data_IF_295340737894
#
_entry.id   IF_295340737894
#
_cell.length_a   1.000
_cell.length_b   1.000
_cell.length_c   1.000
_cell.angle_alpha   90.00
_cell.angle_beta   90.00
_cell.angle_gamma   90.00
#
_symmetry.space_group_name_H-M   'P 1'
#
loop_
_entity.id
_entity.type
_entity.pdbx_description
1 polymer ?
2 non-polymer ?
3 non-polymer ?
4 water ?
#
# COMPACT_ATOMS: atom_id res chain seq x y z
N UNK A 11 -16.04 -13.71 -2.52
CA UNK A 11 -14.77 -14.42 -2.64
C UNK A 11 -14.28 -14.98 -1.31
N UNK A 12 -13.46 -16.04 -1.38
CA UNK A 12 -12.93 -16.65 -0.17
C UNK A 12 -11.98 -15.68 0.53
N UNK A 13 -12.13 -15.56 1.84
CA UNK A 13 -11.31 -14.67 2.64
C UNK A 13 -10.22 -15.49 3.35
N UNK A 14 -9.62 -14.92 4.40
CA UNK A 14 -8.58 -15.58 5.16
C UNK A 14 -8.91 -15.54 6.65
N UNK A 15 -8.72 -16.67 7.32
CA UNK A 15 -8.73 -16.72 8.77
C UNK A 15 -7.31 -16.57 9.28
N UNK A 16 -7.00 -15.54 10.07
CA UNK A 16 -5.61 -15.31 10.48
C UNK A 16 -4.99 -16.48 11.23
N UNK A 17 -5.77 -17.20 12.03
CA UNK A 17 -5.22 -18.29 12.83
C UNK A 17 -4.86 -19.52 11.99
N UNK A 18 -5.39 -19.63 10.77
CA UNK A 18 -5.14 -20.79 9.93
C UNK A 18 -4.17 -20.49 8.79
N UNK A 19 -3.34 -19.45 8.93
CA UNK A 19 -2.36 -19.09 7.94
C UNK A 19 -0.97 -19.54 8.38
N UNK A 20 -0.10 -19.73 7.39
CA UNK A 20 1.32 -19.92 7.65
C UNK A 20 1.99 -18.56 7.79
N UNK A 21 2.69 -18.35 8.90
CA UNK A 21 3.31 -17.06 9.21
C UNK A 21 4.81 -17.18 9.08
N UNK A 22 5.40 -16.31 8.27
CA UNK A 22 6.85 -16.28 8.07
C UNK A 22 7.45 -15.02 8.66
N UNK A 23 8.72 -15.13 9.07
CA UNK A 23 9.44 -14.03 9.68
C UNK A 23 10.87 -14.01 9.15
N UNK A 24 11.28 -12.86 8.64
CA UNK A 24 12.61 -12.68 8.06
C UNK A 24 13.26 -11.47 8.70
N UNK A 25 14.44 -11.66 9.28
CA UNK A 25 15.21 -10.55 9.84
C UNK A 25 16.03 -9.91 8.72
N UNK A 26 15.71 -8.66 8.39
CA UNK A 26 16.43 -7.94 7.33
C UNK A 26 17.45 -6.96 7.88
N UNK A 27 17.41 -6.67 9.18
CA UNK A 27 18.34 -5.76 9.83
C UNK A 27 18.38 -6.09 11.31
N UNK A 28 19.42 -5.65 12.04
CA UNK A 28 19.58 -6.09 13.44
C UNK A 28 18.32 -6.04 14.30
N UNK A 29 17.58 -4.94 14.25
CA UNK A 29 16.37 -4.81 15.06
C UNK A 29 15.11 -4.72 14.19
N UNK A 30 15.15 -5.25 12.97
CA UNK A 30 14.05 -5.14 12.02
C UNK A 30 13.80 -6.49 11.40
N UNK A 31 12.67 -7.11 11.74
CA UNK A 31 12.18 -8.31 11.09
C UNK A 31 10.92 -7.95 10.30
N UNK A 32 10.66 -8.72 9.25
CA UNK A 32 9.44 -8.55 8.48
C UNK A 32 8.58 -9.81 8.58
N UNK A 33 7.28 -9.61 8.80
CA UNK A 33 6.32 -10.69 8.94
C UNK A 33 5.46 -10.77 7.69
N UNK A 34 5.13 -12.00 7.29
CA UNK A 34 4.28 -12.22 6.13
C UNK A 34 3.51 -13.52 6.33
N UNK A 35 2.36 -13.61 5.66
CA UNK A 35 1.62 -14.86 5.54
C UNK A 35 1.88 -15.43 4.17
N UNK A 36 1.88 -16.76 4.07
CA UNK A 36 2.31 -17.44 2.86
C UNK A 36 1.30 -18.52 2.50
N UNK A 37 0.90 -18.56 1.23
CA UNK A 37 -0.09 -19.53 0.77
C UNK A 37 0.15 -19.85 -0.70
N UNK A 38 0.14 -21.13 -1.03
CA UNK A 38 0.17 -21.58 -2.41
C UNK A 38 1.56 -21.97 -2.86
N UNK A 39 1.61 -22.52 -4.07
CA UNK A 39 2.86 -22.90 -4.73
C UNK A 39 2.88 -22.31 -6.13
N UNK A 40 4.09 -22.06 -6.63
CA UNK A 40 4.26 -21.47 -7.93
C UNK A 40 5.16 -20.25 -7.87
N UNK A 41 5.08 -19.40 -8.90
CA UNK A 41 5.89 -18.17 -8.89
C UNK A 41 5.57 -17.29 -7.69
N UNK A 42 6.61 -16.74 -7.08
CA UNK A 42 6.44 -15.93 -5.88
C UNK A 42 5.77 -14.61 -6.23
N UNK A 43 4.72 -14.27 -5.47
CA UNK A 43 4.00 -13.02 -5.63
C UNK A 43 3.98 -12.32 -4.28
N UNK A 44 4.61 -11.16 -4.20
CA UNK A 44 4.75 -10.40 -2.96
C UNK A 44 3.73 -9.27 -2.95
N UNK A 45 2.81 -9.29 -1.99
CA UNK A 45 1.75 -8.29 -1.88
C UNK A 45 2.13 -7.27 -0.81
N UNK A 46 2.03 -5.98 -1.16
CA UNK A 46 2.46 -4.89 -0.29
C UNK A 46 1.30 -3.92 -0.09
N UNK A 47 0.80 -3.83 1.14
CA UNK A 47 -0.37 -3.03 1.46
C UNK A 47 0.00 -1.57 1.66
N UNK A 48 -1.02 -0.73 1.85
CA UNK A 48 -0.85 0.69 2.04
C UNK A 48 -1.17 1.14 3.45
N UNK A 49 -1.43 2.45 3.60
CA UNK A 49 -1.71 3.11 4.87
C UNK A 49 -3.21 3.29 5.05
N UNK A 50 -3.73 2.99 6.25
CA UNK A 50 -3.04 2.32 7.35
C UNK A 50 -3.55 0.89 7.47
N UNK A 51 -2.93 -0.04 6.76
CA UNK A 51 -3.56 -1.33 6.56
C UNK A 51 -2.73 -2.49 7.11
N UNK A 52 -2.72 -3.61 6.41
CA UNK A 52 -2.19 -4.85 6.96
C UNK A 52 -2.11 -5.88 5.83
N UNK A 53 -1.42 -6.98 6.09
CA UNK A 53 -1.51 -8.13 5.19
C UNK A 53 -2.96 -8.54 5.01
N UNK A 54 -3.78 -8.36 6.05
CA UNK A 54 -5.19 -8.73 6.02
C UNK A 54 -5.98 -7.97 4.96
N UNK A 55 -5.45 -6.84 4.47
CA UNK A 55 -6.13 -6.13 3.40
C UNK A 55 -6.17 -6.94 2.11
N UNK A 56 -5.28 -7.92 1.96
CA UNK A 56 -5.27 -8.81 0.80
C UNK A 56 -6.05 -10.09 1.04
N UNK A 57 -6.95 -10.10 2.04
CA UNK A 57 -7.58 -11.35 2.46
C UNK A 57 -8.39 -12.01 1.34
N UNK A 58 -8.93 -11.22 0.41
CA UNK A 58 -9.68 -11.78 -0.70
C UNK A 58 -8.79 -12.21 -1.86
N UNK A 59 -7.58 -11.67 -1.96
CA UNK A 59 -6.66 -12.00 -3.04
C UNK A 59 -5.79 -13.22 -2.74
N UNK A 60 -5.45 -13.43 -1.46
CA UNK A 60 -4.48 -14.49 -1.12
C UNK A 60 -4.98 -15.86 -1.51
N UNK A 61 -6.19 -16.32 -1.14
CA UNK A 61 -6.63 -17.64 -1.59
C UNK A 61 -6.88 -17.70 -3.09
N UNK A 62 -7.31 -16.60 -3.70
CA UNK A 62 -7.59 -16.62 -5.15
C UNK A 62 -6.30 -16.75 -5.95
N UNK A 63 -5.27 -15.97 -5.60
CA UNK A 63 -4.01 -16.07 -6.33
C UNK A 63 -3.34 -17.42 -6.10
N UNK A 64 -3.44 -17.96 -4.87
CA UNK A 64 -2.87 -19.27 -4.59
C UNK A 64 -3.57 -20.36 -5.38
N UNK A 65 -4.91 -20.29 -5.47
CA UNK A 65 -5.65 -21.26 -6.26
C UNK A 65 -5.31 -21.15 -7.74
N UNK A 66 -4.99 -19.95 -8.21
CA UNK A 66 -4.60 -19.75 -9.60
C UNK A 66 -3.18 -20.25 -9.89
N UNK A 67 -2.47 -20.76 -8.89
CA UNK A 67 -1.18 -21.37 -9.10
C UNK A 67 0.00 -20.48 -8.78
N UNK A 68 -0.11 -19.66 -7.74
CA UNK A 68 0.96 -18.74 -7.36
C UNK A 68 1.26 -18.89 -5.88
N UNK A 69 2.53 -18.65 -5.53
CA UNK A 69 2.98 -18.65 -4.15
C UNK A 69 2.86 -17.23 -3.61
N UNK A 70 1.87 -17.00 -2.76
CA UNK A 70 1.55 -15.65 -2.30
C UNK A 70 2.30 -15.37 -1.00
N UNK A 71 2.97 -14.22 -0.95
CA UNK A 71 3.63 -13.72 0.25
C UNK A 71 3.04 -12.35 0.57
N UNK A 72 2.10 -12.32 1.50
CA UNK A 72 1.39 -11.09 1.86
C UNK A 72 2.07 -10.45 3.06
N UNK A 73 2.81 -9.38 2.86
CA UNK A 73 3.54 -8.77 3.94
C UNK A 73 2.81 -7.91 4.92
N UNK A 74 3.42 -7.77 6.08
CA UNK A 74 3.01 -6.80 7.05
C UNK A 74 4.16 -5.84 6.75
N UNK A 75 3.88 -4.69 6.19
CA UNK A 75 4.93 -3.74 5.86
C UNK A 75 5.63 -3.19 7.12
N UNK A 76 6.83 -2.68 6.97
CA UNK A 76 7.53 -2.25 8.17
C UNK A 76 6.73 -1.17 8.90
N UNK A 77 6.66 -1.30 10.22
CA UNK A 77 5.84 -0.44 11.04
C UNK A 77 4.44 -0.96 11.30
N UNK A 78 4.05 -2.09 10.71
CA UNK A 78 2.69 -2.59 10.77
C UNK A 78 2.67 -3.98 11.41
N UNK A 79 1.62 -4.22 12.21
CA UNK A 79 1.28 -5.57 12.64
C UNK A 79 2.41 -6.26 13.38
N UNK A 80 2.75 -7.46 12.91
CA UNK A 80 3.79 -8.27 13.52
C UNK A 80 5.18 -7.95 12.98
N UNK A 81 5.28 -7.04 12.02
CA UNK A 81 6.59 -6.59 11.57
C UNK A 81 7.15 -5.55 12.53
N UNK A 82 8.48 -5.43 12.54
CA UNK A 82 9.13 -4.47 13.42
C UNK A 82 8.72 -3.04 13.04
N UNK A 83 8.69 -2.18 14.06
CA UNK A 83 8.41 -0.76 13.88
C UNK A 83 9.53 0.04 14.53
N UNK A 84 10.66 0.17 13.84
CA UNK A 84 11.76 0.93 14.43
C UNK A 84 11.36 2.37 14.66
N UNK A 85 11.98 3.03 15.64
CA UNK A 85 11.52 4.36 16.05
C UNK A 85 11.93 5.50 15.12
N UNK A 86 13.03 5.33 14.39
CA UNK A 86 13.56 6.44 13.61
C UNK A 86 12.69 6.72 12.38
N UNK A 87 12.48 8.02 12.13
CA UNK A 87 11.63 8.43 11.01
C UNK A 87 12.28 8.08 9.68
N UNK A 88 13.60 8.29 9.57
CA UNK A 88 14.31 8.01 8.32
C UNK A 88 14.35 6.53 7.98
N UNK A 89 13.99 5.65 8.90
CA UNK A 89 13.90 4.23 8.60
C UNK A 89 12.73 3.89 7.67
N UNK A 90 11.88 4.87 7.37
CA UNK A 90 10.70 4.63 6.53
C UNK A 90 10.77 5.40 5.22
N UNK A 91 11.96 5.81 4.80
CA UNK A 91 12.12 6.35 3.47
C UNK A 91 12.15 5.21 2.45
N UNK A 92 11.83 5.54 1.20
CA UNK A 92 11.67 4.51 0.18
C UNK A 92 12.97 3.76 -0.08
N UNK A 93 14.11 4.44 0.03
CA UNK A 93 15.38 3.77 -0.21
C UNK A 93 15.64 2.66 0.79
N UNK A 94 15.42 2.93 2.07
CA UNK A 94 15.62 1.91 3.09
C UNK A 94 14.59 0.80 2.95
N UNK A 95 13.33 1.16 2.72
CA UNK A 95 12.27 0.16 2.61
C UNK A 95 12.51 -0.78 1.43
N UNK A 96 12.95 -0.23 0.29
CA UNK A 96 13.19 -1.07 -0.88
C UNK A 96 14.39 -1.98 -0.67
N UNK A 97 15.46 -1.46 -0.09
CA UNK A 97 16.65 -2.28 0.14
C UNK A 97 16.36 -3.43 1.08
N UNK A 98 15.48 -3.23 2.06
CA UNK A 98 15.13 -4.32 2.96
C UNK A 98 14.30 -5.38 2.25
N UNK A 99 13.42 -4.97 1.33
CA UNK A 99 12.67 -5.94 0.56
C UNK A 99 13.56 -6.76 -0.35
N UNK A 100 14.68 -6.18 -0.80
CA UNK A 100 15.68 -6.96 -1.54
C UNK A 100 16.35 -7.96 -0.61
N UNK A 101 16.73 -7.52 0.60
CA UNK A 101 17.27 -8.45 1.59
C UNK A 101 16.25 -9.51 1.94
N UNK A 102 14.97 -9.13 1.99
CA UNK A 102 13.89 -10.08 2.21
C UNK A 102 13.93 -11.21 1.18
N UNK A 103 14.03 -10.85 -0.10
CA UNK A 103 14.16 -11.85 -1.14
C UNK A 103 15.45 -12.65 -0.99
N UNK A 104 16.52 -11.99 -0.56
CA UNK A 104 17.80 -12.67 -0.39
C UNK A 104 17.71 -13.77 0.66
N UNK A 105 17.15 -13.45 1.83
CA UNK A 105 17.08 -14.43 2.91
C UNK A 105 16.17 -15.60 2.53
N UNK A 106 15.14 -15.35 1.74
CA UNK A 106 14.23 -16.41 1.30
C UNK A 106 14.77 -17.22 0.14
N UNK A 107 15.94 -16.86 -0.40
CA UNK A 107 16.46 -17.56 -1.56
C UNK A 107 15.67 -17.35 -2.82
N UNK A 108 15.04 -16.19 -2.96
CA UNK A 108 14.23 -15.87 -4.14
C UNK A 108 15.02 -14.96 -5.07
N UNK A 109 15.30 -15.46 -6.28
CA UNK A 109 16.00 -14.64 -7.25
C UNK A 109 15.17 -13.42 -7.65
N UNK A 110 13.85 -13.58 -7.72
CA UNK A 110 12.95 -12.48 -8.03
C UNK A 110 11.53 -12.89 -7.66
N UNK A 111 10.64 -11.91 -7.67
CA UNK A 111 9.24 -12.15 -7.37
C UNK A 111 8.40 -11.09 -8.05
N UNK A 112 7.14 -11.42 -8.31
CA UNK A 112 6.16 -10.44 -8.74
C UNK A 112 5.77 -9.58 -7.55
N UNK A 113 5.81 -8.26 -7.72
CA UNK A 113 5.48 -7.33 -6.65
C UNK A 113 4.18 -6.63 -7.01
N UNK A 114 3.20 -6.72 -6.11
CA UNK A 114 1.90 -6.08 -6.26
C UNK A 114 1.68 -5.19 -5.04
N UNK A 115 1.43 -3.91 -5.28
CA UNK A 115 1.27 -2.96 -4.21
C UNK A 115 0.01 -2.14 -4.35
N UNK A 116 -0.41 -1.56 -3.24
CA UNK A 116 -1.55 -0.65 -3.18
C UNK A 116 -1.21 0.50 -2.28
N UNK A 117 -1.56 1.72 -2.70
CA UNK A 117 -1.35 2.94 -1.92
C UNK A 117 0.15 3.10 -1.70
N UNK A 118 0.63 3.23 -0.46
CA UNK A 118 2.06 3.36 -0.23
C UNK A 118 2.81 2.10 -0.68
N UNK A 119 2.16 0.94 -0.59
CA UNK A 119 2.77 -0.27 -1.12
C UNK A 119 2.91 -0.24 -2.63
N UNK A 120 1.98 0.42 -3.31
CA UNK A 120 2.12 0.60 -4.75
C UNK A 120 3.27 1.51 -5.10
N UNK A 121 3.51 2.56 -4.30
CA UNK A 121 4.67 3.41 -4.50
C UNK A 121 5.96 2.61 -4.29
N UNK A 122 5.96 1.69 -3.34
CA UNK A 122 7.16 0.90 -3.07
C UNK A 122 7.47 -0.04 -4.24
N UNK A 123 6.45 -0.73 -4.75
CA UNK A 123 6.71 -1.71 -5.81
C UNK A 123 7.11 -1.01 -7.10
N UNK A 124 6.70 0.25 -7.29
CA UNK A 124 7.16 1.00 -8.45
C UNK A 124 8.66 1.28 -8.37
N UNK A 125 9.14 1.64 -7.18
CA UNK A 125 10.56 1.90 -7.00
C UNK A 125 11.38 0.63 -6.90
N UNK A 126 10.77 -0.49 -6.47
CA UNK A 126 11.42 -1.78 -6.60
C UNK A 126 11.67 -2.11 -8.07
N UNK A 127 10.65 -1.91 -8.91
CA UNK A 127 10.82 -2.12 -10.34
C UNK A 127 11.78 -1.11 -10.95
N UNK A 128 11.80 0.12 -10.44
CA UNK A 128 12.66 1.14 -11.01
C UNK A 128 14.12 0.92 -10.66
N UNK A 129 14.41 0.63 -9.39
CA UNK A 129 15.79 0.53 -8.93
C UNK A 129 16.30 -0.90 -8.86
N UNK A 130 15.43 -1.90 -8.79
CA UNK A 130 15.84 -3.31 -8.71
C UNK A 130 15.05 -4.16 -9.69
N UNK A 131 15.09 -3.83 -10.99
CA UNK A 131 14.30 -4.62 -11.95
C UNK A 131 14.79 -6.05 -12.09
N UNK A 132 16.06 -6.32 -11.79
CA UNK A 132 16.57 -7.68 -11.86
C UNK A 132 15.98 -8.57 -10.78
N UNK A 133 15.37 -7.99 -9.75
CA UNK A 133 14.74 -8.73 -8.67
C UNK A 133 13.23 -8.73 -8.75
N UNK A 134 12.64 -8.08 -9.75
CA UNK A 134 11.20 -7.98 -9.89
C UNK A 134 10.82 -8.63 -11.22
N UNK A 135 10.15 -9.79 -11.14
CA UNK A 135 9.71 -10.45 -12.37
C UNK A 135 8.62 -9.63 -13.07
N UNK A 136 7.69 -9.09 -12.30
CA UNK A 136 6.65 -8.22 -12.85
C UNK A 136 6.12 -7.36 -11.70
N UNK A 137 5.54 -6.23 -12.05
CA UNK A 137 5.08 -5.26 -11.07
C UNK A 137 3.65 -4.84 -11.38
N UNK A 138 2.83 -4.73 -10.35
CA UNK A 138 1.46 -4.27 -10.48
C UNK A 138 1.15 -3.33 -9.34
N UNK A 139 0.40 -2.27 -9.63
CA UNK A 139 0.03 -1.28 -8.63
C UNK A 139 -1.47 -1.03 -8.69
N UNK A 140 -2.10 -0.95 -7.53
CA UNK A 140 -3.49 -0.56 -7.41
C UNK A 140 -3.54 0.90 -6.97
N UNK A 141 -4.20 1.74 -7.78
CA UNK A 141 -4.47 3.15 -7.50
C UNK A 141 -3.23 4.02 -7.63
N UNK A 142 -2.10 3.58 -7.09
CA UNK A 142 -0.91 4.43 -7.06
C UNK A 142 -0.25 4.49 -8.43
N UNK A 143 -0.14 5.66 -9.05
CA UNK A 143 0.56 5.78 -10.33
C UNK A 143 2.07 5.91 -10.12
N UNK A 144 2.80 5.83 -11.22
CA UNK A 144 4.24 6.07 -11.22
C UNK A 144 4.50 7.36 -11.99
N UNK A 145 4.84 8.42 -11.26
CA UNK A 145 5.15 9.72 -11.85
C UNK A 145 6.62 10.00 -11.56
N UNK A 146 7.45 10.16 -12.59
CA UNK A 146 8.88 10.42 -12.34
C UNK A 146 9.08 11.71 -11.55
N UNK A 147 10.09 11.70 -10.69
CA UNK A 147 10.35 12.85 -9.83
C UNK A 147 10.73 14.07 -10.64
N UNK A 148 10.14 15.21 -10.30
CA UNK A 148 10.52 16.48 -10.92
C UNK A 148 11.69 17.04 -10.15
N UNK A 149 12.90 17.12 -10.73
CA UNK A 149 14.05 17.60 -9.98
C UNK A 149 14.07 19.10 -9.80
N UNK A 150 12.98 19.76 -10.18
CA UNK A 150 12.86 21.22 -10.12
C UNK A 150 11.94 21.82 -9.15
N UNK A 151 11.09 21.02 -8.52
CA UNK A 151 10.19 21.55 -7.50
C UNK A 151 10.09 20.55 -6.35
N UNK A 152 10.11 21.08 -5.13
CA UNK A 152 10.16 20.26 -3.93
C UNK A 152 8.85 19.51 -3.72
N UNK A 153 8.87 18.47 -2.87
CA UNK A 153 7.60 17.84 -2.47
C UNK A 153 6.71 18.78 -1.68
N UNK A 154 7.29 19.74 -0.95
CA UNK A 154 6.46 20.72 -0.24
C UNK A 154 5.65 21.57 -1.21
N UNK A 155 6.20 21.83 -2.40
CA UNK A 155 5.50 22.64 -3.39
C UNK A 155 4.45 21.82 -4.14
N UNK A 156 4.79 20.57 -4.50
CA UNK A 156 3.87 19.75 -5.27
C UNK A 156 2.60 19.42 -4.48
N UNK A 157 2.68 19.41 -3.15
CA UNK A 157 1.48 19.17 -2.35
C UNK A 157 0.63 20.43 -2.27
N UNK A 158 1.27 21.59 -2.14
CA UNK A 158 0.53 22.85 -2.15
C UNK A 158 -0.17 23.11 -3.48
N UNK A 159 0.27 22.45 -4.55
CA UNK A 159 -0.37 22.58 -5.85
C UNK A 159 -1.61 21.71 -5.98
N UNK A 160 -1.84 20.78 -5.05
CA UNK A 160 -3.01 19.90 -5.08
C UNK A 160 -3.62 19.86 -3.68
N UNK A 161 -4.73 20.57 -3.46
CA UNK A 161 -5.33 20.61 -2.11
C UNK A 161 -5.82 19.27 -1.61
N UNK A 162 -5.93 18.25 -2.47
CA UNK A 162 -6.38 16.94 -2.02
C UNK A 162 -5.36 16.33 -1.06
N UNK A 163 -4.11 16.75 -1.14
CA UNK A 163 -3.02 16.18 -0.33
C UNK A 163 -2.75 17.00 0.92
N UNK A 164 -3.70 17.82 1.37
CA UNK A 164 -3.50 18.62 2.57
C UNK A 164 -3.37 17.74 3.81
N UNK A 165 -4.00 16.57 3.81
CA UNK A 165 -3.88 15.66 4.95
C UNK A 165 -2.44 15.20 5.15
N UNK A 166 -1.64 15.19 4.08
CA UNK A 166 -0.24 14.80 4.21
C UNK A 166 0.54 15.82 5.01
N UNK A 167 0.15 17.09 4.96
CA UNK A 167 0.79 18.10 5.81
C UNK A 167 0.43 17.89 7.27
N UNK A 168 -0.83 17.51 7.54
CA UNK A 168 -1.25 17.20 8.90
C UNK A 168 -0.52 15.98 9.45
N UNK A 169 0.00 15.11 8.57
CA UNK A 169 0.70 13.90 8.99
C UNK A 169 2.18 14.13 9.28
N UNK A 170 2.71 15.32 9.02
CA UNK A 170 4.15 15.53 9.06
C UNK A 170 4.66 15.65 10.49
N UNK A 171 4.00 16.44 11.33
CA UNK A 171 4.47 16.67 12.69
C UNK A 171 4.33 15.39 13.51
N UNK A 172 5.44 14.82 14.01
CA UNK A 172 5.35 13.55 14.75
C UNK A 172 4.57 13.72 16.05
N UNK A 173 3.59 12.84 16.26
CA UNK A 173 2.81 12.82 17.47
C UNK A 173 1.42 13.43 17.35
N UNK A 174 1.21 14.31 16.37
CA UNK A 174 -0.08 14.99 16.25
C UNK A 174 -1.12 14.06 15.64
N UNK A 175 -0.84 13.54 14.43
CA UNK A 175 -1.78 12.62 13.81
C UNK A 175 -1.89 11.32 14.59
N UNK A 176 -0.81 10.92 15.27
CA UNK A 176 -0.86 9.71 16.09
C UNK A 176 -1.91 9.81 17.18
N UNK A 177 -2.02 10.97 17.83
CA UNK A 177 -2.96 11.13 18.94
C UNK A 177 -4.40 10.98 18.47
N UNK A 178 -4.73 11.54 17.31
CA UNK A 178 -6.10 11.45 16.81
C UNK A 178 -6.42 10.05 16.30
N UNK A 179 -5.48 9.43 15.58
CA UNK A 179 -5.75 8.13 15.00
C UNK A 179 -5.77 7.02 16.06
N UNK A 180 -5.03 7.19 17.15
CA UNK A 180 -4.96 6.18 18.20
C UNK A 180 -5.97 6.42 19.32
N UNK A 181 -6.70 7.53 19.30
CA UNK A 181 -7.63 7.83 20.39
C UNK A 181 -8.77 6.81 20.46
N UNK A 182 -9.34 6.46 19.31
CA UNK A 182 -10.40 5.46 19.23
C UNK A 182 -10.13 4.64 17.96
N UNK A 183 -9.48 3.48 18.13
CA UNK A 183 -9.06 2.70 16.97
C UNK A 183 -10.26 2.20 16.17
N UNK A 184 -11.31 1.73 16.85
CA UNK A 184 -12.49 1.27 16.15
C UNK A 184 -13.11 2.40 15.33
N UNK A 185 -13.19 3.60 15.91
CA UNK A 185 -13.70 4.75 15.17
C UNK A 185 -12.79 5.11 14.00
N UNK A 186 -11.47 4.98 14.20
CA UNK A 186 -10.52 5.32 13.14
C UNK A 186 -10.74 4.44 11.91
N UNK A 187 -10.83 3.13 12.10
CA UNK A 187 -10.90 2.23 10.95
C UNK A 187 -12.31 2.16 10.36
N UNK A 188 -13.35 2.33 11.19
CA UNK A 188 -14.70 2.42 10.64
C UNK A 188 -14.89 3.69 9.83
N UNK A 189 -14.20 4.77 10.17
CA UNK A 189 -14.32 6.01 9.42
C UNK A 189 -13.48 6.00 8.16
N UNK A 190 -12.37 5.26 8.15
CA UNK A 190 -11.49 5.23 6.98
C UNK A 190 -11.97 4.20 5.96
N UNK A 191 -12.22 2.97 6.41
CA UNK A 191 -12.54 1.87 5.51
C UNK A 191 -14.02 1.98 5.10
N UNK A 192 -14.27 2.87 4.13
CA UNK A 192 -15.62 3.09 3.64
C UNK A 192 -15.60 3.20 2.13
N UNK A 193 -16.70 2.80 1.50
CA UNK A 193 -16.88 3.05 0.08
C UNK A 193 -16.95 4.56 -0.16
N UNK A 194 -16.72 4.95 -1.42
CA UNK A 194 -16.70 6.37 -1.75
C UNK A 194 -18.04 7.04 -1.49
N UNK A 195 -19.15 6.32 -1.70
CA UNK A 195 -20.46 6.88 -1.43
C UNK A 195 -20.78 6.94 0.07
N UNK A 196 -20.03 6.22 0.91
CA UNK A 196 -20.23 6.22 2.35
C UNK A 196 -19.24 7.13 3.07
N UNK A 197 -18.33 7.86 2.20
CA UNK A 197 -17.26 8.55 2.90
C UNK A 197 -17.81 9.60 3.85
N UNK A 198 -17.08 9.83 4.95
CA UNK A 198 -17.53 10.70 6.02
C UNK A 198 -16.48 11.77 6.35
N UNK A 199 -15.54 12.00 5.43
CA UNK A 199 -14.45 12.93 5.69
C UNK A 199 -14.02 13.62 4.40
N UNK A 200 -13.43 14.80 4.56
CA UNK A 200 -12.87 15.57 3.46
C UNK A 200 -11.39 15.77 3.73
N UNK A 201 -10.53 15.22 2.86
CA UNK A 201 -9.10 15.47 2.99
C UNK A 201 -8.73 16.92 2.70
N UNK A 202 -9.69 17.75 2.29
CA UNK A 202 -9.42 19.16 1.98
C UNK A 202 -9.28 19.97 3.25
N UNK A 203 -10.24 19.82 4.17
CA UNK A 203 -10.38 20.70 5.31
C UNK A 203 -9.58 20.25 6.52
N UNK A 204 -8.66 19.29 6.37
CA UNK A 204 -8.05 18.67 7.53
C UNK A 204 -7.17 19.66 8.30
N UNK A 205 -6.18 20.27 7.64
CA UNK A 205 -5.35 21.23 8.34
C UNK A 205 -6.10 22.51 8.71
N UNK A 206 -7.25 22.76 8.09
CA UNK A 206 -8.09 23.88 8.49
C UNK A 206 -9.07 23.50 9.61
N UNK A 207 -9.48 22.24 9.68
CA UNK A 207 -10.34 21.76 10.76
C UNK A 207 -9.56 21.26 11.96
N UNK A 208 -8.26 21.03 11.81
CA UNK A 208 -7.45 20.53 12.91
C UNK A 208 -7.44 19.03 13.08
N UNK A 209 -7.75 18.27 12.04
CA UNK A 209 -7.75 16.83 12.15
C UNK A 209 -8.63 16.19 11.10
N UNK A 210 -8.48 14.87 10.99
CA UNK A 210 -9.20 14.08 9.98
C UNK A 210 -10.66 13.86 10.36
N UNK A 211 -10.93 13.64 11.64
CA UNK A 211 -12.21 13.11 12.07
C UNK A 211 -13.06 14.12 12.82
N UNK A 212 -12.58 15.35 12.98
CA UNK A 212 -13.24 16.25 13.92
C UNK A 212 -14.64 16.61 13.46
N UNK A 213 -14.90 16.45 12.15
CA UNK A 213 -16.21 16.73 11.58
C UNK A 213 -16.81 15.43 11.04
N UNK A 214 -16.62 14.36 11.79
CA UNK A 214 -17.14 13.05 11.42
C UNK A 214 -17.86 12.45 12.61
N UNK A 215 -18.74 11.48 12.38
CA UNK A 215 -19.43 10.84 13.51
C UNK A 215 -18.46 10.16 14.45
N UNK A 216 -18.73 10.31 15.76
CA UNK A 216 -17.89 9.65 16.77
C UNK A 216 -18.30 8.21 16.99
N UNK A 217 -19.49 7.82 16.54
CA UNK A 217 -19.91 6.41 16.51
C UNK A 217 -20.34 6.10 15.08
N UNK A 218 -19.39 6.02 14.15
CA UNK A 218 -19.75 5.86 12.73
C UNK A 218 -20.33 4.48 12.47
N UNK A 219 -21.13 4.41 11.41
CA UNK A 219 -21.75 3.15 11.02
C UNK A 219 -20.74 2.27 10.32
N UNK A 220 -21.05 0.97 10.30
CA UNK A 220 -20.18 -0.02 9.67
C UNK A 220 -20.38 0.03 8.16
N UNK A 221 -19.30 0.21 7.42
CA UNK A 221 -19.38 0.25 5.96
C UNK A 221 -19.81 -1.12 5.43
N UNK A 222 -20.46 -1.09 4.25
CA UNK A 222 -20.89 -2.32 3.62
C UNK A 222 -19.71 -3.20 3.20
N UNK A 223 -18.50 -2.64 3.14
CA UNK A 223 -17.34 -3.39 2.70
C UNK A 223 -16.82 -4.35 3.76
N UNK A 224 -17.04 -4.05 5.04
CA UNK A 224 -16.37 -4.76 6.13
C UNK A 224 -17.37 -5.17 7.19
N UNK A 225 -16.97 -6.16 7.99
CA UNK A 225 -17.72 -6.60 9.16
C UNK A 225 -17.06 -6.04 10.42
N UNK A 226 -17.78 -6.17 11.54
CA UNK A 226 -17.23 -5.76 12.83
C UNK A 226 -16.02 -6.60 13.20
N UNK A 227 -16.02 -7.87 12.81
CA UNK A 227 -14.90 -8.76 13.13
C UNK A 227 -13.65 -8.34 12.36
N UNK A 228 -13.82 -7.91 11.11
CA UNK A 228 -12.68 -7.47 10.32
C UNK A 228 -12.13 -6.15 10.84
N UNK A 229 -13.01 -5.25 11.29
CA UNK A 229 -12.56 -4.00 11.90
C UNK A 229 -11.75 -4.28 13.15
N UNK A 230 -12.23 -5.21 13.99
CA UNK A 230 -11.54 -5.51 15.23
C UNK A 230 -10.19 -6.17 15.03
N UNK A 231 -9.96 -6.82 13.88
CA UNK A 231 -8.64 -7.35 13.58
C UNK A 231 -7.65 -6.21 13.37
N UNK A 232 -8.04 -5.20 12.59
CA UNK A 232 -7.19 -4.03 12.41
C UNK A 232 -6.93 -3.33 13.74
N UNK A 233 -7.97 -3.24 14.58
CA UNK A 233 -7.81 -2.60 15.89
C UNK A 233 -6.77 -3.35 16.72
N UNK A 234 -6.88 -4.69 16.77
CA UNK A 234 -5.92 -5.48 17.53
C UNK A 234 -4.51 -5.36 16.96
N UNK A 235 -4.38 -5.26 15.64
CA UNK A 235 -3.07 -5.17 15.03
C UNK A 235 -2.37 -3.86 15.36
N UNK A 236 -3.12 -2.74 15.34
CA UNK A 236 -2.51 -1.45 15.56
C UNK A 236 -2.33 -1.12 17.04
N UNK A 237 -2.83 -1.96 17.94
CA UNK A 237 -2.46 -1.83 19.34
C UNK A 237 -1.02 -2.26 19.61
N UNK A 238 -0.39 -2.93 18.64
CA UNK A 238 0.97 -3.44 18.85
C UNK A 238 1.99 -2.32 18.84
N UNK A 239 2.00 -1.50 17.78
CA UNK A 239 3.00 -0.45 17.62
C UNK A 239 2.42 0.93 17.40
N UNK A 240 1.11 1.08 17.23
CA UNK A 240 0.54 2.38 17.04
C UNK A 240 0.64 2.86 15.60
N UNK A 241 0.44 4.18 15.43
CA UNK A 241 0.38 4.79 14.12
C UNK A 241 1.64 5.54 13.73
N UNK A 242 2.64 5.62 14.61
CA UNK A 242 3.85 6.38 14.27
C UNK A 242 4.58 5.77 13.10
N UNK A 243 4.83 4.47 13.14
CA UNK A 243 5.49 3.77 12.07
C UNK A 243 4.78 3.92 10.74
N UNK A 244 3.49 3.58 10.69
CA UNK A 244 2.71 3.84 9.47
C UNK A 244 2.76 5.29 9.00
N UNK A 245 2.63 6.26 9.91
CA UNK A 245 2.65 7.66 9.51
C UNK A 245 4.02 8.08 9.03
N UNK A 246 5.08 7.42 9.50
CA UNK A 246 6.44 7.79 9.08
C UNK A 246 6.67 7.55 7.59
N UNK A 247 5.83 6.73 6.95
CA UNK A 247 5.92 6.58 5.50
C UNK A 247 5.70 7.89 4.78
N UNK A 248 4.93 8.81 5.38
CA UNK A 248 4.67 10.12 4.80
C UNK A 248 5.74 11.15 5.13
N UNK A 249 6.63 10.85 6.08
CA UNK A 249 7.54 11.85 6.62
C UNK A 249 8.94 11.75 6.04
N UNK A 250 9.06 11.31 4.78
CA UNK A 250 10.34 11.23 4.07
C UNK A 250 10.18 11.74 2.64
N UNK A 251 9.40 12.80 2.46
CA UNK A 251 9.06 13.26 1.12
C UNK A 251 10.29 13.78 0.38
N UNK A 252 11.08 14.63 1.04
CA UNK A 252 12.29 15.15 0.42
C UNK A 252 13.33 14.05 0.23
N UNK A 253 13.49 13.17 1.21
CA UNK A 253 14.42 12.05 1.07
C UNK A 253 14.05 11.17 -0.10
N UNK A 254 12.77 10.80 -0.20
CA UNK A 254 12.29 10.04 -1.36
C UNK A 254 12.46 10.82 -2.64
N UNK A 255 12.38 12.15 -2.57
CA UNK A 255 12.54 12.98 -3.76
C UNK A 255 13.98 12.98 -4.25
N UNK A 256 14.95 13.12 -3.33
CA UNK A 256 16.35 13.03 -3.71
C UNK A 256 16.67 11.69 -4.34
N UNK A 257 16.18 10.60 -3.74
CA UNK A 257 16.49 9.26 -4.21
C UNK A 257 15.87 9.01 -5.58
N UNK A 258 14.60 9.39 -5.77
CA UNK A 258 13.95 9.18 -7.05
C UNK A 258 14.62 10.01 -8.15
N UNK A 259 15.16 11.18 -7.81
CA UNK A 259 15.84 12.00 -8.81
C UNK A 259 17.13 11.32 -9.30
N UNK A 260 17.72 10.46 -8.49
CA UNK A 260 18.96 9.79 -8.87
C UNK A 260 18.76 8.75 -9.97
N UNK A 261 17.52 8.44 -10.33
CA UNK A 261 17.22 7.50 -11.39
C UNK A 261 16.71 8.16 -12.66
N UNK A 262 16.70 9.50 -12.71
CA UNK A 262 15.97 10.22 -13.74
C UNK A 262 16.43 9.81 -15.14
N UNK A 263 15.45 9.65 -16.03
CA UNK A 263 15.71 9.29 -17.41
C UNK A 263 15.39 7.84 -17.72
N UNK A 264 15.73 6.93 -16.82
CA UNK A 264 15.59 5.52 -17.10
C UNK A 264 14.13 5.08 -17.07
N UNK A 265 13.82 4.08 -17.88
CA UNK A 265 12.47 3.52 -17.98
C UNK A 265 12.38 2.21 -17.20
N UNK A 266 11.15 1.82 -16.90
CA UNK A 266 10.88 0.52 -16.30
C UNK A 266 10.56 -0.44 -17.44
N UNK A 267 11.45 -1.41 -17.67
CA UNK A 267 11.37 -2.27 -18.84
C UNK A 267 10.74 -3.63 -18.57
N UNK A 268 10.36 -3.90 -17.32
CA UNK A 268 9.78 -5.20 -16.95
C UNK A 268 8.28 -5.16 -17.18
N UNK A 269 7.60 -6.31 -17.26
CA UNK A 269 6.13 -6.29 -17.39
C UNK A 269 5.49 -5.57 -16.21
N UNK A 270 4.51 -4.72 -16.51
CA UNK A 270 3.90 -3.86 -15.51
C UNK A 270 2.39 -3.76 -15.76
N UNK A 271 1.66 -3.49 -14.68
CA UNK A 271 0.21 -3.32 -14.75
C UNK A 271 -0.20 -2.18 -13.83
N UNK A 272 -1.01 -1.27 -14.35
CA UNK A 272 -1.56 -0.16 -13.58
C UNK A 272 -3.07 -0.33 -13.50
N UNK A 273 -3.59 -0.46 -12.29
CA UNK A 273 -5.03 -0.63 -12.06
C UNK A 273 -5.53 0.64 -11.40
N UNK A 274 -6.39 1.37 -12.10
CA UNK A 274 -6.98 2.60 -11.59
C UNK A 274 -8.37 2.32 -11.02
N UNK A 275 -8.76 3.14 -10.05
CA UNK A 275 -10.06 3.04 -9.41
C UNK A 275 -10.87 4.30 -9.70
N UNK A 276 -12.09 4.13 -10.21
CA UNK A 276 -12.85 5.26 -10.72
C UNK A 276 -13.16 6.28 -9.63
N UNK A 277 -13.45 5.81 -8.41
CA UNK A 277 -13.93 6.68 -7.35
C UNK A 277 -12.87 6.93 -6.28
N UNK A 278 -11.60 6.65 -6.56
CA UNK A 278 -10.52 7.09 -5.68
C UNK A 278 -10.30 8.57 -5.94
N UNK A 279 -10.79 9.41 -5.03
CA UNK A 279 -10.77 10.86 -5.22
C UNK A 279 -9.44 11.48 -4.81
N UNK A 280 -8.49 10.70 -4.31
CA UNK A 280 -7.14 11.17 -4.02
C UNK A 280 -6.15 10.67 -5.06
N UNK A 281 -6.01 9.35 -5.18
CA UNK A 281 -5.22 8.76 -6.27
C UNK A 281 -6.14 8.54 -7.48
N UNK A 282 -6.47 9.65 -8.13
CA UNK A 282 -7.44 9.66 -9.22
C UNK A 282 -6.84 8.97 -10.44
N UNK A 283 -7.67 8.37 -11.31
CA UNK A 283 -7.12 7.65 -12.47
C UNK A 283 -6.30 8.51 -13.41
N UNK A 284 -6.64 9.79 -13.57
CA UNK A 284 -5.92 10.64 -14.52
C UNK A 284 -4.50 10.95 -14.08
N UNK A 285 -4.14 10.68 -12.82
CA UNK A 285 -2.75 10.82 -12.39
C UNK A 285 -1.83 9.81 -13.04
N UNK A 286 -2.38 8.79 -13.71
CA UNK A 286 -1.60 7.76 -14.38
C UNK A 286 -1.58 7.93 -15.90
N UNK A 287 -1.94 9.13 -16.38
CA UNK A 287 -2.34 9.27 -17.79
C UNK A 287 -1.20 8.96 -18.75
N UNK A 288 0.03 9.31 -18.40
CA UNK A 288 1.16 9.17 -19.33
C UNK A 288 2.27 8.31 -18.72
N UNK A 289 1.90 7.24 -18.03
CA UNK A 289 2.89 6.30 -17.53
C UNK A 289 3.46 5.42 -18.64
N UNK A 290 2.76 5.31 -19.77
CA UNK A 290 3.26 4.52 -20.89
C UNK A 290 4.56 5.09 -21.43
N UNK A 291 4.78 6.39 -21.30
CA UNK A 291 6.00 7.01 -21.80
C UNK A 291 7.23 6.54 -21.03
N UNK A 292 7.04 6.13 -19.77
CA UNK A 292 8.13 5.63 -18.94
C UNK A 292 8.11 4.12 -18.76
N UNK A 293 7.00 3.46 -19.05
CA UNK A 293 6.86 2.02 -18.88
C UNK A 293 6.36 1.43 -20.20
N UNK A 294 7.25 0.98 -21.09
CA UNK A 294 6.81 0.59 -22.43
C UNK A 294 5.86 -0.59 -22.46
N UNK A 295 6.05 -1.57 -21.57
CA UNK A 295 5.22 -2.77 -21.55
C UNK A 295 4.10 -2.68 -20.51
N UNK A 296 3.60 -1.47 -20.24
CA UNK A 296 2.57 -1.27 -19.25
C UNK A 296 1.21 -1.72 -19.79
N UNK A 297 0.53 -2.56 -19.02
CA UNK A 297 -0.85 -2.92 -19.27
C UNK A 297 -1.73 -2.26 -18.21
N UNK A 298 -3.03 -2.22 -18.46
CA UNK A 298 -3.92 -1.43 -17.62
C UNK A 298 -5.16 -2.21 -17.23
N UNK A 299 -5.64 -1.91 -16.03
CA UNK A 299 -6.98 -2.30 -15.62
C UNK A 299 -7.67 -1.11 -15.00
N UNK A 300 -8.99 -1.12 -15.06
CA UNK A 300 -9.79 -0.04 -14.49
C UNK A 300 -11.06 -0.63 -13.88
N UNK A 301 -11.34 -0.25 -12.64
CA UNK A 301 -12.47 -0.78 -11.88
C UNK A 301 -13.43 0.37 -11.63
N UNK A 302 -14.61 0.31 -12.23
CA UNK A 302 -15.64 1.31 -11.97
C UNK A 302 -16.22 1.10 -10.57
N UNK A 303 -16.83 2.17 -10.05
CA UNK A 303 -17.52 2.13 -8.74
C UNK A 303 -16.58 1.69 -7.62
N UNK A 304 -15.29 1.94 -7.78
CA UNK A 304 -14.27 1.46 -6.84
C UNK A 304 -13.59 2.65 -6.17
N UNK A 305 -13.63 2.68 -4.85
CA UNK A 305 -12.99 3.74 -4.08
C UNK A 305 -11.52 3.46 -3.83
N UNK A 306 -11.01 4.05 -2.75
CA UNK A 306 -9.58 3.93 -2.45
C UNK A 306 -9.22 2.53 -1.96
N UNK A 307 -10.11 1.87 -1.23
CA UNK A 307 -9.80 0.58 -0.61
C UNK A 307 -10.15 -0.54 -1.59
N UNK A 308 -9.31 -0.62 -2.63
CA UNK A 308 -9.65 -1.39 -3.83
C UNK A 308 -9.84 -2.87 -3.52
N UNK A 309 -8.97 -3.46 -2.70
CA UNK A 309 -9.01 -4.91 -2.51
C UNK A 309 -10.30 -5.36 -1.84
N UNK A 310 -10.82 -4.57 -0.90
CA UNK A 310 -12.05 -4.94 -0.21
C UNK A 310 -13.29 -4.29 -0.82
N UNK A 311 -13.13 -3.24 -1.64
CA UNK A 311 -14.27 -2.65 -2.32
C UNK A 311 -14.74 -3.54 -3.47
N UNK A 312 -13.82 -3.95 -4.33
CA UNK A 312 -14.12 -4.78 -5.49
C UNK A 312 -13.17 -5.97 -5.54
N UNK A 313 -13.29 -6.89 -4.58
CA UNK A 313 -12.34 -8.02 -4.55
C UNK A 313 -12.44 -8.92 -5.76
N UNK A 314 -13.64 -9.19 -6.26
CA UNK A 314 -13.79 -10.05 -7.41
C UNK A 314 -13.10 -9.44 -8.64
N UNK A 315 -13.38 -8.17 -8.92
CA UNK A 315 -12.77 -7.50 -10.06
C UNK A 315 -11.25 -7.45 -9.93
N UNK A 316 -10.75 -7.27 -8.71
CA UNK A 316 -9.30 -7.24 -8.49
C UNK A 316 -8.69 -8.60 -8.79
N UNK A 317 -9.34 -9.67 -8.30
CA UNK A 317 -8.85 -11.02 -8.57
C UNK A 317 -8.85 -11.32 -10.06
N UNK A 318 -9.91 -10.94 -10.77
CA UNK A 318 -9.97 -11.20 -12.22
C UNK A 318 -8.82 -10.49 -12.94
N UNK A 319 -8.57 -9.23 -12.60
CA UNK A 319 -7.56 -8.45 -13.31
C UNK A 319 -6.17 -9.00 -13.02
N UNK A 320 -5.87 -9.29 -11.75
CA UNK A 320 -4.53 -9.72 -11.39
C UNK A 320 -4.21 -11.10 -11.96
N UNK A 321 -5.14 -12.04 -11.87
CA UNK A 321 -4.88 -13.39 -12.35
C UNK A 321 -4.72 -13.41 -13.87
N UNK A 322 -5.54 -12.63 -14.58
CA UNK A 322 -5.41 -12.54 -16.03
C UNK A 322 -4.06 -11.97 -16.42
N UNK A 323 -3.59 -10.94 -15.70
CA UNK A 323 -2.31 -10.33 -16.04
C UNK A 323 -1.14 -11.21 -15.60
N UNK A 324 -1.28 -11.90 -14.46
CA UNK A 324 -0.22 -12.79 -14.00
C UNK A 324 -0.03 -13.95 -14.96
N UNK A 325 -1.12 -14.56 -15.43
CA UNK A 325 -1.03 -15.73 -16.29
C UNK A 325 -0.45 -15.40 -17.66
N UNK A 326 -0.57 -14.15 -18.11
CA UNK A 326 -0.11 -13.77 -19.45
C UNK A 326 1.26 -13.12 -19.46
N UNK A 327 1.54 -12.21 -18.53
CA UNK A 327 2.77 -11.44 -18.55
C UNK A 327 3.76 -11.79 -17.45
N UNK A 328 3.33 -12.48 -16.39
CA UNK A 328 4.23 -12.83 -15.30
C UNK A 328 4.65 -14.29 -15.31
N UNK A 329 3.95 -15.14 -16.05
CA UNK A 329 4.29 -16.56 -16.09
C UNK A 329 5.19 -16.88 -17.27
X LIG B 1 2.79 10.02 -23.77
X LIG C 1 4.02 11.26 -2.94
X LIG C 1 3.51 13.57 -3.66
X LIG C 1 2.12 13.75 -4.06
X LIG C 1 1.82 12.86 -5.26
X LIG C 1 -4.78 8.03 1.51
X LIG C 1 -6.16 8.20 0.87
X LIG C 1 -7.23 7.96 3.17
X LIG C 1 -4.84 7.18 2.78
X LIG C 1 -2.57 7.99 0.30
X LIG C 1 -0.34 7.81 -1.04
X LIG C 1 0.30 7.21 -2.12
X LIG C 1 1.56 7.62 -2.50
X LIG C 1 2.21 8.64 -1.82
X LIG C 1 3.85 10.33 -1.75
X LIG C 1 3.66 12.68 -2.51
X LIG C 1 1.90 15.20 -4.47
X LIG C 1 1.14 13.41 -2.92
X LIG C 1 1.58 9.23 -0.73
X LIG C 1 0.31 8.82 -0.35
X LIG C 1 -7.17 8.77 1.86
X LIG C 1 -5.85 7.75 3.79
X LIG C 1 -1.67 7.34 -0.66
X LIG C 1 -3.88 7.40 0.55
X LIG C 1 -2.27 8.98 0.88
X LIG C 1 3.50 9.05 -2.21
X LIG C 1 5.35 11.23 -3.39
#
# INVERSE_FOLDING_TARGET
>A
MASLNTPAPLPTSCNPSDMSHGYVTVKPRVRLHFVELGSGPAVCLCHGFPESWYSWRYQIPALAQAGYRVLAMDMKGYGESSAPPEIEEYCMEVLCKEMVTFLDKLGLSQAVFIGHDWGGMLVWYMALFYPERVRAVASLNTPFIPANPNMSPLESIKANPVFDYQLYFQEPGVAEAELEQNLSRTFKSLFRASDESVLSMHKVCEAGGLFVNSPEEPSLSRMVTEEEIQFYVQQFKKSGFRGPLNWYRNMERNWKWACKSLGRKILIPALMVTAEKDFVLVPQMSQHMEDWIPHLKRGHIEDCGHWTQMDKPTEVNQILIKWLDSDARNPPVVSKMLLEHHHHHH
>B hetero
1 MG MG
>C hetero
1 G3Q C10 N12 C13 C15 C21 C22 C24 C26 C02 C04 C05 C06 C07 C09 C11 C14 C16 C18 C19 C23 C25 N03 N20 O01 O08 O17
#
